data_IF_553369791974
#
_entry.id   IF_553369791974
#
_cell.length_a   1.000
_cell.length_b   1.000
_cell.length_c   1.000
_cell.angle_alpha   90.00
_cell.angle_beta   90.00
_cell.angle_gamma   90.00
#
_symmetry.space_group_name_H-M   'P 1'
#
loop_
_entity.id
_entity.type
_entity.pdbx_description
1 polymer ?
#
# COMPACT_ATOMS: atom_id res chain seq x y z
N UNK A 1 12.77 -53.02 65.46
CA UNK A 1 11.37 -53.41 65.73
C UNK A 1 10.52 -53.40 64.19
N UNK A 2 10.35 -54.08 63.27
CA UNK A 2 9.16 -54.52 62.59
C UNK A 2 8.94 -53.43 61.17
N UNK A 3 8.78 -53.56 59.89
CA UNK A 3 8.22 -54.39 58.81
C UNK A 3 7.04 -52.84 58.22
N UNK A 4 7.61 -52.79 57.38
CA UNK A 4 6.94 -53.81 55.78
C UNK A 4 7.37 -53.18 54.64
N UNK A 5 7.31 -54.70 53.38
CA UNK A 5 6.80 -54.03 52.51
C UNK A 5 7.78 -53.35 51.17
N UNK A 6 7.39 -53.04 49.92
CA UNK A 6 7.72 -54.49 49.21
C UNK A 6 7.98 -54.19 47.52
N UNK A 7 8.37 -55.31 46.51
CA UNK A 7 8.29 -55.45 45.28
C UNK A 7 8.28 -54.39 44.22
N UNK A 8 9.60 -54.48 43.60
CA UNK A 8 9.77 -54.72 42.24
C UNK A 8 8.38 -53.92 40.85
N UNK A 9 9.10 -53.43 40.01
CA UNK A 9 8.80 -54.23 38.82
C UNK A 9 9.74 -52.85 37.97
N UNK A 10 10.72 -53.12 36.87
CA UNK A 10 10.72 -52.51 35.90
C UNK A 10 10.07 -52.81 34.27
N UNK A 11 9.97 -52.82 33.02
CA UNK A 11 10.32 -50.93 32.84
C UNK A 11 9.18 -50.55 31.68
N UNK A 12 9.21 -49.67 30.52
CA UNK A 12 9.00 -49.77 29.71
C UNK A 12 9.23 -47.90 28.73
N UNK A 13 10.26 -48.95 28.19
CA UNK A 13 10.29 -47.38 27.11
C UNK A 13 9.20 -47.07 26.00
N UNK A 14 8.91 -45.73 25.69
CA UNK A 14 8.26 -45.01 24.64
C UNK A 14 8.94 -43.98 24.41
N UNK A 15 9.70 -43.67 23.82
CA UNK A 15 9.87 -41.88 23.50
C UNK A 15 8.97 -41.76 22.26
N UNK A 16 8.69 -40.67 22.08
CA UNK A 16 8.15 -39.82 20.85
C UNK A 16 8.67 -38.31 21.48
N UNK A 17 9.89 -38.38 20.53
CA UNK A 17 10.55 -36.70 20.35
C UNK A 17 9.41 -36.07 19.50
N UNK A 18 8.29 -34.98 20.37
CA UNK A 18 7.65 -34.35 19.24
C UNK A 18 8.88 -33.16 18.88
N UNK A 19 9.64 -32.75 17.88
CA UNK A 19 9.92 -31.66 17.34
C UNK A 19 8.80 -31.41 16.33
N UNK A 20 8.64 -29.85 17.32
CA UNK A 20 7.51 -29.32 16.77
C UNK A 20 8.61 -28.37 15.60
N UNK A 21 8.35 -27.79 14.79
CA UNK A 21 8.88 -27.21 13.00
C UNK A 21 8.58 -25.93 13.73
N UNK A 22 9.23 -25.29 13.78
CA UNK A 22 9.68 -24.00 14.12
C UNK A 22 8.94 -23.60 12.36
N UNK A 23 7.55 -23.20 12.61
CA UNK A 23 7.13 -22.48 11.15
C UNK A 23 7.10 -20.92 11.34
N UNK A 24 8.73 -20.21 10.32
CA UNK A 24 8.74 -19.04 10.36
C UNK A 24 7.60 -18.50 9.13
N UNK A 25 6.38 -17.27 9.87
CA UNK A 25 5.57 -17.11 9.17
C UNK A 25 6.62 -15.79 9.06
N UNK A 26 6.30 -15.24 7.41
CA UNK A 26 7.08 -14.02 6.87
C UNK A 26 6.84 -12.79 7.62
N UNK A 27 7.75 -12.08 8.04
CA UNK A 27 7.62 -10.55 8.74
C UNK A 27 6.79 -10.28 7.66
N UNK A 28 5.61 -9.43 8.64
CA UNK A 28 5.07 -8.32 8.46
C UNK A 28 4.83 -7.48 9.49
N UNK A 29 5.47 -6.36 8.51
CA UNK A 29 5.79 -5.17 9.45
C UNK A 29 4.66 -4.95 10.44
N UNK A 30 4.76 -5.20 11.67
CA UNK A 30 3.53 -4.71 13.05
C UNK A 30 2.96 -3.33 12.45
N UNK A 31 2.73 -2.88 11.52
CA UNK A 31 2.19 -1.47 11.90
C UNK A 31 0.84 -1.81 12.27
N UNK A 32 0.03 -1.12 13.12
CA UNK A 32 -1.43 -1.66 13.72
C UNK A 32 -2.18 -0.68 12.74
N UNK A 33 -2.60 -2.00 12.25
CA UNK A 33 -4.01 -1.44 10.86
C UNK A 33 -4.69 -0.10 11.16
N UNK A 34 -5.08 0.75 10.91
CA UNK A 34 -5.32 2.05 10.70
C UNK A 34 -6.96 2.01 11.32
N UNK A 35 -7.22 2.36 12.61
CA UNK A 35 -8.22 1.79 12.91
C UNK A 35 -9.50 2.12 11.59
N UNK A 36 -10.73 1.82 11.29
CA UNK A 36 -11.42 1.85 10.40
C UNK A 36 -12.56 3.07 11.23
N UNK A 37 -12.90 4.30 10.76
CA UNK A 37 -13.57 5.52 11.07
C UNK A 37 -14.89 5.09 10.30
N UNK A 38 -15.78 5.49 10.67
CA UNK A 38 -17.44 5.36 10.43
C UNK A 38 -17.14 6.40 9.08
N UNK A 39 -18.37 6.01 7.94
CA UNK A 39 -18.19 6.96 6.91
C UNK A 39 -18.83 8.27 6.84
N UNK A 40 -17.56 9.23 6.74
CA UNK A 40 -17.06 10.83 6.58
C UNK A 40 -16.36 11.07 8.11
N UNK A 41 -15.98 10.23 8.18
CA UNK A 41 -14.92 10.52 9.17
C UNK A 41 -13.44 9.49 8.71
N UNK A 42 -12.46 10.46 9.41
CA UNK A 42 -11.38 10.43 9.00
C UNK A 42 -10.61 9.91 10.60
N UNK A 43 -9.38 9.19 10.43
CA UNK A 43 -8.57 8.97 11.86
C UNK A 43 -7.53 10.21 12.18
N UNK A 44 -7.91 11.01 12.82
CA UNK A 44 -6.91 12.03 12.91
C UNK A 44 -5.61 11.44 14.31
N UNK A 45 -4.35 11.26 12.90
CA UNK A 45 -3.18 10.24 14.04
C UNK A 45 -2.95 11.49 15.11
N UNK A 46 -2.54 12.90 15.13
CA UNK A 46 -2.52 13.81 16.10
C UNK A 46 -3.51 13.59 17.56
N UNK A 47 -4.84 13.12 17.17
CA UNK A 47 -5.75 13.34 18.49
C UNK A 47 -6.26 11.96 18.56
N UNK A 48 -5.89 10.71 17.80
CA UNK A 48 -5.61 9.40 18.02
C UNK A 48 -7.35 9.44 18.29
N UNK A 49 -7.90 9.36 17.41
CA UNK A 49 -9.60 9.68 16.79
C UNK A 49 -10.19 9.68 15.93
N UNK A 50 -10.95 9.07 15.82
CA UNK A 50 -12.22 9.49 14.35
C UNK A 50 -13.04 10.91 14.90
N UNK A 51 -12.40 11.85 13.43
CA UNK A 51 -13.12 13.36 13.38
C UNK A 51 -13.78 13.42 12.24
N UNK A 52 -14.96 14.31 11.80
CA UNK A 52 -15.37 14.76 10.40
C UNK A 52 -14.07 15.06 9.55
N UNK A 53 -14.20 14.49 8.23
CA UNK A 53 -13.59 14.90 7.59
C UNK A 53 -13.37 16.27 7.31
N UNK A 54 -14.08 17.09 7.41
CA UNK A 54 -14.07 18.43 7.56
C UNK A 54 -13.51 19.10 8.31
N UNK A 55 -13.06 18.24 9.65
CA UNK A 55 -12.70 19.19 10.71
C UNK A 55 -11.12 20.15 10.18
N UNK A 56 -11.45 20.96 10.82
CA UNK A 56 -10.59 22.02 10.42
C UNK A 56 -8.68 21.95 11.05
N UNK A 57 -9.00 20.51 12.18
CA UNK A 57 -7.74 20.72 12.56
C UNK A 57 -6.97 19.49 11.90
N UNK A 58 -7.71 18.55 11.17
CA UNK A 58 -7.71 17.39 10.69
C UNK A 58 -6.28 17.87 9.99
N UNK A 59 -4.85 17.29 10.14
CA UNK A 59 -3.64 17.39 9.42
C UNK A 59 -3.93 16.63 7.91
N UNK A 60 -2.98 17.39 6.70
CA UNK A 60 -3.27 17.47 5.43
C UNK A 60 -2.79 16.00 5.25
N UNK A 61 -2.14 15.37 6.09
CA UNK A 61 -1.38 13.99 5.33
C UNK A 61 -2.21 12.65 5.98
N UNK A 62 -3.68 13.65 7.25
CA UNK A 62 -4.46 12.25 7.10
C UNK A 62 -5.86 12.45 5.88
N UNK A 63 -5.60 13.93 5.70
CA UNK A 63 -6.83 13.89 4.34
C UNK A 63 -6.11 12.95 3.35
N UNK A 64 -5.03 13.28 3.12
CA UNK A 64 -4.55 13.20 2.15
C UNK A 64 -4.26 11.54 1.85
N UNK A 65 -3.88 10.43 2.98
CA UNK A 65 -4.66 9.33 3.23
C UNK A 65 -6.05 8.88 2.73
N UNK A 66 -7.11 9.96 3.36
CA UNK A 66 -8.20 9.21 3.41
C UNK A 66 -8.73 9.40 2.26
N UNK A 67 -8.46 10.59 1.51
CA UNK A 67 -8.56 10.57 0.13
C UNK A 67 -7.83 9.27 -1.23
N UNK A 68 -7.07 8.54 -0.52
CA UNK A 68 -6.41 7.91 -1.64
C UNK A 68 -7.55 6.28 -0.77
N UNK A 69 -7.89 6.01 0.15
CA UNK A 69 -8.82 5.13 0.75
C UNK A 69 -10.45 5.33 0.17
N UNK A 70 -10.75 6.28 -0.32
CA UNK A 70 -11.58 7.04 -0.96
C UNK A 70 -11.63 6.60 -2.38
N UNK A 71 -10.72 6.64 -2.62
CA UNK A 71 -10.28 6.12 -4.38
C UNK A 71 -10.12 4.45 -4.90
N UNK A 72 -9.69 4.11 -3.30
CA UNK A 72 -9.79 3.04 -3.56
C UNK A 72 -11.13 1.97 -3.47
N UNK A 73 -11.92 2.59 -2.64
CA UNK A 73 -13.61 2.32 -2.42
C UNK A 73 -14.22 2.89 -3.86
N UNK A 74 -13.50 3.58 -4.87
CA UNK A 74 -13.84 3.65 -6.41
C UNK A 74 -14.61 5.29 -6.01
N UNK A 75 -14.78 5.90 -4.62
CA UNK A 75 -15.38 7.55 -4.68
C UNK A 75 -14.47 8.31 -5.18
N UNK A 76 -14.18 8.68 -6.27
CA UNK A 76 -12.85 9.26 -6.93
C UNK A 76 -13.48 10.89 -6.63
N UNK A 77 -14.54 10.65 -7.03
CA UNK A 77 -14.54 12.69 -6.62
C UNK A 77 -14.57 13.18 -5.35
N UNK A 78 -15.27 12.53 -4.87
CA UNK A 78 -14.96 12.29 -3.24
C UNK A 78 -13.57 12.35 -2.47
N UNK A 79 -12.98 11.53 -3.29
CA UNK A 79 -11.38 12.02 -3.01
C UNK A 79 -10.57 12.92 -3.64
N UNK A 80 -11.01 13.54 -4.97
CA UNK A 80 -10.55 14.80 -5.39
C UNK A 80 -10.85 15.77 -4.50
N UNK A 81 -12.00 15.91 -4.34
CA UNK A 81 -13.28 17.20 -3.36
C UNK A 81 -12.09 17.53 -2.09
N UNK A 82 -11.61 16.28 -1.27
CA UNK A 82 -11.27 16.21 -0.12
C UNK A 82 -9.42 16.56 -0.49
N UNK A 83 -8.90 16.12 -1.49
CA UNK A 83 -7.64 16.88 -1.92
C UNK A 83 -7.49 18.37 -2.24
N UNK A 84 -8.72 18.88 -2.73
CA UNK A 84 -8.59 19.89 -3.23
C UNK A 84 -8.93 21.30 -1.32
N UNK A 85 -9.44 20.89 -0.51
CA UNK A 85 -8.88 21.09 0.81
C UNK A 85 -7.89 20.97 1.65
N UNK A 86 -6.87 20.39 0.87
CA UNK A 86 -5.44 21.03 1.99
C UNK A 86 -4.59 21.94 2.02
N UNK A 87 -3.74 22.39 3.06
CA UNK A 87 -3.83 23.52 3.30
C UNK A 87 -2.17 23.54 2.16
N UNK A 88 -1.62 22.15 1.92
CA UNK A 88 -0.32 22.07 1.05
C UNK A 88 -1.14 20.94 0.41
N UNK A 89 -1.76 21.41 -1.13
CA UNK A 89 -2.00 20.28 -1.77
C UNK A 89 -1.07 19.79 -3.23
N UNK A 90 0.34 20.57 -2.97
CA UNK A 90 1.26 20.14 -4.01
C UNK A 90 2.43 19.10 -3.12
N UNK A 91 2.08 18.10 -2.78
CA UNK A 91 2.90 17.65 -1.81
C UNK A 91 2.88 16.00 -3.29
N UNK A 92 4.15 15.48 -2.97
CA UNK A 92 4.68 14.07 -3.87
C UNK A 92 3.46 12.99 -3.74
N UNK A 93 2.94 13.03 -2.38
CA UNK A 93 1.61 12.36 -1.82
C UNK A 93 0.08 12.50 -2.75
N UNK A 94 0.21 13.90 -2.08
CA UNK A 94 -1.22 14.67 -2.67
C UNK A 94 -1.55 14.40 -4.16
N UNK A 95 -0.69 15.23 -5.01
CA UNK A 95 0.07 14.93 -6.37
C UNK A 95 -0.54 13.21 -7.29
N UNK A 96 0.36 12.17 -6.44
CA UNK A 96 -0.01 11.40 -6.67
C UNK A 96 -1.33 10.78 -6.71
N UNK A 97 -2.29 10.37 -5.68
CA UNK A 97 -3.34 10.52 -5.48
C UNK A 97 -4.79 11.41 -6.52
N UNK A 98 -4.44 12.57 -6.74
CA UNK A 98 -5.37 13.32 -7.67
C UNK A 98 -4.86 12.77 -9.12
N UNK A 99 -3.61 12.09 -9.22
CA UNK A 99 -3.26 11.71 -10.40
C UNK A 99 -4.13 10.21 -10.44
N UNK A 100 -3.75 9.62 -9.79
CA UNK A 100 -4.90 7.78 -9.35
C UNK A 100 -6.33 8.21 -9.34
N UNK A 101 -6.86 9.37 -8.88
CA UNK A 101 -8.29 9.54 -9.06
C UNK A 101 -8.76 9.77 -10.57
N UNK A 102 -7.87 11.01 -10.48
CA UNK A 102 -8.24 11.19 -12.04
C UNK A 102 -8.28 10.05 -13.26
N UNK A 103 -7.49 9.10 -13.16
CA UNK A 103 -6.59 8.27 -14.12
C UNK A 103 -7.90 7.78 -14.46
N UNK A 104 -8.52 6.91 -13.14
CA UNK A 104 -9.79 5.81 -12.53
C UNK A 104 -11.05 6.47 -13.29
N UNK A 105 -11.18 7.85 -13.31
CA UNK A 105 -12.29 8.95 -14.18
C UNK A 105 -12.34 8.53 -15.65
N UNK A 106 -10.99 8.22 -16.23
CA UNK A 106 -10.47 8.13 -17.47
C UNK A 106 -10.10 9.29 -18.24
N UNK A 107 -10.04 10.54 -16.83
CA UNK A 107 -9.21 11.89 -17.19
C UNK A 107 -7.61 11.19 -17.14
N UNK A 108 -7.57 10.52 -18.18
CA UNK A 108 -5.65 10.18 -17.93
C UNK A 108 -4.66 10.85 -17.92
N UNK A 109 -4.87 11.90 -19.29
CA UNK A 109 -3.74 13.03 -19.56
C UNK A 109 -3.39 13.72 -18.02
N UNK A 110 -5.13 14.15 -17.61
CA UNK A 110 -4.41 14.81 -16.40
C UNK A 110 -4.01 14.07 -15.20
N UNK A 111 -4.21 13.02 -15.10
CA UNK A 111 -3.45 11.78 -14.23
C UNK A 111 -2.01 12.11 -14.06
N UNK A 112 -1.71 11.71 -15.81
CA UNK A 112 -0.03 12.07 -16.16
C UNK A 112 0.06 13.54 -15.62
N UNK A 113 -0.73 13.99 -15.78
CA UNK A 113 0.30 15.63 -15.47
C UNK A 113 0.51 15.57 -13.96
N UNK A 114 -0.64 15.16 -13.02
CA UNK A 114 -0.33 15.19 -11.97
C UNK A 114 0.84 14.26 -11.59
N UNK A 115 0.80 13.17 -11.55
CA UNK A 115 2.15 12.12 -11.50
C UNK A 115 3.54 12.63 -11.93
N UNK A 116 3.79 13.05 -13.10
CA UNK A 116 5.16 13.75 -13.51
C UNK A 116 5.36 14.83 -12.55
N UNK A 117 4.27 15.86 -11.92
CA UNK A 117 4.52 16.83 -10.95
C UNK A 117 5.09 16.26 -9.64
N UNK A 118 4.54 14.96 -8.99
CA UNK A 118 5.19 14.17 -8.24
C UNK A 118 6.23 13.75 -8.11
N UNK A 119 6.65 13.18 -9.53
CA UNK A 119 7.83 12.66 -9.40
C UNK A 119 9.01 13.72 -9.83
N UNK A 120 8.52 14.97 -10.47
CA UNK A 120 9.58 16.07 -10.33
C UNK A 120 9.94 16.20 -8.74
N UNK A 121 9.05 16.31 -7.54
CA UNK A 121 9.20 16.57 -6.36
C UNK A 121 9.64 15.31 -5.53
N UNK A 122 9.61 14.15 -5.95
CA UNK A 122 10.44 13.19 -5.32
C UNK A 122 10.60 12.02 -6.20
N UNK A 123 11.73 11.82 -6.87
CA UNK A 123 12.57 11.20 -8.03
C UNK A 123 12.17 9.36 -7.71
N UNK A 124 12.14 9.36 -6.27
CA UNK A 124 12.41 8.33 -5.75
C UNK A 124 11.09 7.64 -5.37
N UNK A 125 10.07 8.33 -5.81
CA UNK A 125 8.83 7.29 -5.43
C UNK A 125 7.95 6.37 -6.24
N UNK A 126 8.73 5.38 -6.11
CA UNK A 126 8.18 4.18 -6.43
C UNK A 126 7.14 3.89 -7.00
N UNK A 127 5.85 4.33 -6.16
CA UNK A 127 4.13 4.08 -5.91
C UNK A 127 4.22 4.86 -7.42
N UNK A 128 4.47 6.24 -7.16
CA UNK A 128 4.03 7.35 -8.49
C UNK A 128 4.26 6.71 -9.79
N UNK A 129 5.40 6.34 -10.26
CA UNK A 129 6.24 5.51 -11.27
C UNK A 129 5.33 4.41 -11.80
N UNK A 130 4.80 3.96 -10.94
CA UNK A 130 3.63 2.26 -11.37
C UNK A 130 2.97 2.93 -11.90
N UNK A 131 2.12 3.70 -11.13
CA UNK A 131 0.76 4.82 -11.66
C UNK A 131 1.01 5.22 -12.78
N UNK A 132 2.17 6.03 -13.01
CA UNK A 132 2.47 7.31 -14.11
C UNK A 132 2.74 5.84 -15.39
N UNK A 133 3.47 4.77 -14.95
CA UNK A 133 3.47 3.32 -15.88
C UNK A 133 2.15 2.98 -16.49
N UNK A 134 1.04 2.44 -15.68
CA UNK A 134 0.14 1.92 -16.07
C UNK A 134 -0.80 3.41 -16.70
N UNK A 135 -0.90 4.32 -16.53
CA UNK A 135 -1.36 5.48 -16.99
C UNK A 135 -0.88 5.41 -18.88
N UNK A 136 0.32 5.38 -18.43
CA UNK A 136 0.97 5.29 -20.31
C UNK A 136 0.63 4.04 -21.11
N UNK A 137 0.22 2.89 -20.26
CA UNK A 137 -0.10 1.65 -20.97
C UNK A 137 -1.99 1.54 -21.69
N UNK A 138 -2.48 2.22 -20.30
CA UNK A 138 -4.04 2.66 -20.95
C UNK A 138 -4.12 3.68 -22.11
N UNK A 139 -2.87 4.21 -22.26
CA UNK A 139 -2.59 5.41 -23.32
C UNK A 139 -1.97 4.80 -24.79
N UNK A 140 -1.60 3.25 -24.50
CA UNK A 140 -1.00 2.69 -25.64
C UNK A 140 0.72 3.00 -25.49
N UNK A 141 1.22 3.75 -24.70
CA UNK A 141 2.32 4.25 -24.69
C UNK A 141 3.59 3.32 -24.20
N UNK A 142 3.58 2.43 -24.60
CA UNK A 142 4.29 0.98 -24.19
C UNK A 142 5.99 1.57 -24.05
N UNK A 143 6.65 2.77 -24.93
CA UNK A 143 8.11 3.18 -24.68
C UNK A 143 8.04 3.98 -23.21
N UNK A 144 7.18 4.73 -22.85
CA UNK A 144 6.66 4.93 -21.51
C UNK A 144 7.20 4.40 -20.21
N UNK A 145 5.80 3.61 -20.49
CA UNK A 145 5.71 2.61 -19.22
C UNK A 145 6.92 1.73 -19.11
N UNK A 146 7.83 1.05 -19.96
CA UNK A 146 9.01 0.79 -19.94
C UNK A 146 9.98 1.29 -19.41
N UNK A 147 10.02 2.78 -19.45
CA UNK A 147 10.60 4.04 -18.89
C UNK A 147 10.52 4.12 -17.39
N UNK A 148 9.73 4.11 -16.74
CA UNK A 148 8.72 3.73 -15.85
C UNK A 148 9.19 2.83 -15.13
N UNK A 149 9.03 1.58 -15.43
CA UNK A 149 9.17 0.28 -15.13
C UNK A 149 10.68 -0.19 -15.01
N UNK A 150 11.72 0.65 -16.15
CA UNK A 150 13.78 0.84 -15.26
C UNK A 150 13.66 1.37 -14.01
N UNK A 151 12.94 2.82 -13.97
CA UNK A 151 13.36 3.57 -13.17
C UNK A 151 12.88 3.05 -11.65
N UNK A 152 11.64 2.52 -11.89
CA UNK A 152 11.43 1.31 -10.30
C UNK A 152 12.27 0.11 -10.00
N UNK A 153 12.84 -0.14 -11.49
CA UNK A 153 13.62 -1.33 -10.88
C UNK A 153 14.98 -0.57 -10.15
N UNK A 154 15.48 0.42 -10.81
CA UNK A 154 16.50 1.46 -9.89
C UNK A 154 16.63 1.69 -8.96
N UNK A 155 15.07 2.17 -8.46
CA UNK A 155 14.99 2.07 -7.56
C UNK A 155 14.74 1.38 -6.30
N UNK A 156 14.64 0.06 -6.42
CA UNK A 156 14.06 -1.05 -5.87
C UNK A 156 15.81 -2.05 -5.82
N UNK A 157 16.43 -1.79 -6.99
CA UNK A 157 17.38 -2.42 -7.04
C UNK A 157 17.15 -3.91 -7.50
N UNK A 158 16.34 -4.45 -7.59
CA UNK A 158 15.92 -5.63 -8.52
C UNK A 158 14.12 -5.90 -8.69
N UNK A 159 13.70 -6.45 -9.56
CA UNK A 159 12.44 -6.78 -9.63
C UNK A 159 11.20 -7.47 -9.24
N UNK A 160 11.72 -7.82 -7.90
CA UNK A 160 10.70 -8.25 -7.11
C UNK A 160 9.86 -7.16 -6.23
N UNK A 161 10.07 -6.04 -6.27
CA UNK A 161 9.35 -4.98 -5.41
C UNK A 161 7.75 -4.78 -6.03
N UNK A 162 6.93 -4.95 -5.00
CA UNK A 162 5.36 -4.59 -6.07
C UNK A 162 5.23 -3.62 -7.27
N UNK A 163 5.58 -2.76 -6.97
CA UNK A 163 5.21 -1.95 -8.24
C UNK A 163 6.18 -2.09 -9.30
N UNK A 164 7.47 -3.15 -9.64
CA UNK A 164 7.77 -3.31 -10.70
C UNK A 164 6.53 -4.96 -11.29
N UNK A 165 6.18 -5.54 -10.17
CA UNK A 165 5.77 -6.64 -10.78
C UNK A 165 4.70 -6.20 -11.43
N UNK A 166 3.89 -4.91 -10.76
CA UNK A 166 2.35 -4.97 -10.96
C UNK A 166 2.16 -4.09 -12.56
N UNK A 167 3.29 -2.96 -12.53
CA UNK A 167 3.76 -2.79 -14.21
C UNK A 167 4.03 -3.13 -14.98
N UNK A 168 4.86 -4.52 -14.73
CA UNK A 168 5.27 -5.39 -15.41
C UNK A 168 3.70 -6.28 -15.97
N UNK A 169 3.04 -6.68 -15.19
CA UNK A 169 1.75 -6.96 -15.69
C UNK A 169 1.13 -6.22 -16.53
N UNK A 170 0.47 -5.32 -15.95
CA UNK A 170 0.21 -4.32 -17.08
C UNK A 170 0.38 -3.89 -18.37
N UNK A 171 1.95 -4.01 -18.90
CA UNK A 171 2.58 -3.69 -20.04
C UNK A 171 2.57 -5.47 -20.81
N UNK A 172 2.64 -6.30 -19.91
CA UNK A 172 2.11 -7.52 -20.84
C UNK A 172 0.76 -7.98 -21.34
N UNK A 173 0.12 -7.62 -19.88
CA UNK A 173 -1.75 -7.48 -20.56
C UNK A 173 -1.90 -7.01 -21.95
N UNK A 174 -1.37 -5.31 -21.88
CA UNK A 174 -1.33 -4.58 -23.16
C UNK A 174 -1.25 -5.25 -24.52
N UNK A 175 0.10 -5.93 -24.70
CA UNK A 175 1.09 -6.91 -25.59
C UNK A 175 0.38 -7.83 -26.23
N UNK A 176 -0.85 -8.31 -25.05
CA UNK A 176 -1.23 -9.48 -25.63
C UNK A 176 -2.75 -8.90 -26.69
N UNK A 177 -3.43 -7.90 -26.24
CA UNK A 177 -4.25 -7.82 -27.13
C UNK A 177 -4.34 -7.09 -28.33
#
# INVERSE_FOLDING_TARGET
>A
MNRRLSIVTAPLVFAVALSSSLAWANGEEDTPAKPQCPRGQVFDSKAQRCVKQTSMLLPDADRTDYAYQLAKDGRYEEALALLDTLKQPNTAKALNYRGYATRKLGRTDEGIGYYLQAVKLDPQYALVREYLGEAYVTKGRLDLAQEQLQQIKSICGNTTCEQYQDLAEAINASSNT
#
